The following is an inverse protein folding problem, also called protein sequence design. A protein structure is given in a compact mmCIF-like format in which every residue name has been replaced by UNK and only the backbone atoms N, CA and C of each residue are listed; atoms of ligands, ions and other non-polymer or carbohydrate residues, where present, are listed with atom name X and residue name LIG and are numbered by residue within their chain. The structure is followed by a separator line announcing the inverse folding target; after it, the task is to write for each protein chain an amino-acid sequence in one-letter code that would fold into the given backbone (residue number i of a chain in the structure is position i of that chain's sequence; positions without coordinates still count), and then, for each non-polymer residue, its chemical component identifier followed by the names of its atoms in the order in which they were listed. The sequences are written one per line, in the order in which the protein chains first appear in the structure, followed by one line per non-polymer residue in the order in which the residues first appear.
data_IF_347391290506
#
_entry.id   IF_347391290506
#
_cell.length_a   1.000
_cell.length_b   1.000
_cell.length_c   1.000
_cell.angle_alpha   90.00
_cell.angle_beta   90.00
_cell.angle_gamma   90.00
#
_symmetry.space_group_name_H-M   'P 1'
#
loop_
_entity.id
_entity.type
_entity.pdbx_description
1 polymer ?
#
# COMPACT_ATOMS: atom_id res chain seq x y z
N UNK A 1 24.85 3.35 16.66
CA UNK A 1 25.38 1.82 15.86
C UNK A 1 26.85 2.57 14.98
N UNK A 2 27.86 2.67 15.46
CA UNK A 2 29.21 3.22 14.59
C UNK A 2 30.20 2.46 14.64
N UNK A 3 31.57 2.57 13.50
CA UNK A 3 32.27 2.24 13.37
C UNK A 3 32.80 0.01 13.51
N UNK A 4 31.50 -0.44 12.71
CA UNK A 4 31.72 -1.62 12.28
C UNK A 4 32.98 -1.83 10.97
N UNK A 5 33.48 -2.93 11.11
CA UNK A 5 34.16 -3.56 10.81
C UNK A 5 33.79 -4.29 8.83
N UNK A 6 34.26 -4.37 8.28
CA UNK A 6 33.79 -4.86 7.18
C UNK A 6 33.22 -6.44 7.61
N UNK A 7 34.14 -7.27 8.56
CA UNK A 7 33.06 -8.25 9.30
C UNK A 7 31.95 -8.43 9.42
N UNK A 8 32.11 -7.28 10.90
CA UNK A 8 30.74 -7.21 11.20
C UNK A 8 29.28 -6.64 10.52
N UNK A 9 29.59 -6.06 9.15
CA UNK A 9 28.39 -5.58 8.29
C UNK A 9 27.96 -6.93 8.16
N UNK A 10 28.94 -7.78 7.54
CA UNK A 10 29.16 -9.27 6.72
C UNK A 10 28.25 -10.00 7.86
N UNK A 11 28.62 -10.22 9.53
CA UNK A 11 27.99 -11.31 10.28
C UNK A 11 26.56 -10.80 10.51
N UNK A 12 26.51 -9.70 10.79
CA UNK A 12 24.72 -8.97 10.99
C UNK A 12 24.10 -8.93 9.82
N UNK A 13 24.24 -8.73 8.80
CA UNK A 13 23.69 -8.88 7.65
C UNK A 13 23.41 -10.23 7.43
N UNK A 14 23.99 -11.01 7.73
CA UNK A 14 23.98 -12.54 7.40
C UNK A 14 23.25 -12.83 8.77
N UNK A 15 23.38 -13.26 10.04
CA UNK A 15 22.56 -13.28 10.85
C UNK A 15 20.81 -12.87 10.76
N UNK A 16 20.93 -11.86 10.26
CA UNK A 16 19.56 -11.03 10.36
C UNK A 16 18.59 -11.98 8.67
N UNK A 17 19.41 -12.69 7.89
CA UNK A 17 19.20 -13.39 6.98
C UNK A 17 18.76 -14.82 7.53
N UNK A 18 19.69 -15.42 7.98
CA UNK A 18 19.49 -17.18 8.88
C UNK A 18 18.30 -16.91 9.56
N UNK A 19 17.97 -15.68 10.30
CA UNK A 19 16.71 -15.59 11.16
C UNK A 19 15.39 -15.74 10.40
N UNK A 20 15.64 -15.25 9.00
CA UNK A 20 14.00 -14.82 7.99
C UNK A 20 13.68 -13.62 8.45
N UNK A 21 14.20 -12.67 9.27
CA UNK A 21 14.13 -11.42 9.40
C UNK A 21 13.71 -10.42 8.12
N UNK A 22 13.00 -9.41 8.48
CA UNK A 22 12.85 -8.35 7.18
C UNK A 22 13.86 -7.41 7.56
N UNK A 23 14.38 -7.69 6.98
CA UNK A 23 15.81 -6.33 6.94
C UNK A 23 15.69 -5.74 5.87
N UNK A 24 15.75 -4.58 5.85
CA UNK A 24 16.91 -3.32 4.99
C UNK A 24 17.59 -2.10 5.99
N UNK A 25 19.06 -2.03 5.48
CA UNK A 25 19.62 -1.02 5.50
C UNK A 25 19.64 -0.33 5.68
N UNK A 26 18.51 0.44 6.56
CA UNK A 26 17.92 1.83 6.69
C UNK A 26 18.65 3.04 6.11
N UNK A 27 19.67 3.26 6.63
CA UNK A 27 20.49 4.37 6.48
C UNK A 27 21.74 3.98 6.37
N UNK A 28 22.97 4.46 5.86
CA UNK A 28 24.52 4.57 6.22
C UNK A 28 24.89 5.70 5.00
N UNK A 29 26.26 5.82 5.23
CA UNK A 29 27.41 6.72 4.82
C UNK A 29 28.49 6.35 4.71
N UNK A 30 29.57 7.21 4.10
CA UNK A 30 31.02 6.73 4.63
C UNK A 30 31.28 6.90 5.54
N UNK A 31 31.34 7.61 5.96
CA UNK A 31 31.59 8.06 7.66
C UNK A 31 30.37 9.01 8.40
N UNK A 32 30.65 9.32 9.67
CA UNK A 32 29.84 9.79 10.75
C UNK A 32 30.47 11.41 10.96
N UNK A 33 32.33 10.54 11.16
CA UNK A 33 32.58 11.81 11.90
C UNK A 33 34.18 11.83 10.64
N UNK A 34 34.26 12.98 10.86
CA UNK A 34 36.21 13.30 9.84
C UNK A 34 37.38 12.67 10.37
N UNK A 35 37.00 11.42 11.10
CA UNK A 35 38.73 10.77 11.59
C UNK A 35 38.20 9.42 11.43
N UNK A 36 39.42 8.39 11.48
CA UNK A 36 39.41 7.31 10.53
C UNK A 36 38.33 6.55 11.65
N UNK A 37 37.87 7.26 12.71
CA UNK A 37 37.24 5.88 13.22
C UNK A 37 35.65 5.98 13.20
N UNK A 38 35.53 6.87 12.23
CA UNK A 38 33.81 7.87 11.82
C UNK A 38 34.00 6.40 10.90
N UNK A 39 34.82 5.79 9.86
CA UNK A 39 34.62 5.41 8.87
C UNK A 39 33.47 4.22 8.70
N UNK A 40 33.07 4.22 7.73
CA UNK A 40 31.48 3.05 7.95
C UNK A 40 31.95 2.35 6.77
N UNK A 41 32.11 1.28 6.68
CA UNK A 41 32.68 0.18 5.58
C UNK A 41 31.52 0.22 4.78
N UNK A 42 31.00 1.48 3.88
CA UNK A 42 30.04 1.44 2.97
C UNK A 42 29.47 0.07 1.56
N UNK A 43 31.34 -0.02 1.40
CA UNK A 43 31.17 -0.71 -0.45
C UNK A 43 30.99 -2.53 0.27
N UNK A 44 30.94 -2.36 1.83
CA UNK A 44 30.81 -3.90 2.22
C UNK A 44 29.29 -3.65 2.37
N UNK A 45 28.92 -3.16 2.99
CA UNK A 45 26.84 -2.88 2.83
C UNK A 45 26.60 -2.69 1.54
N UNK A 46 27.09 -2.31 0.47
CA UNK A 46 26.47 -2.36 -0.73
C UNK A 46 26.43 -3.79 -1.36
N UNK A 47 28.00 -4.57 -0.94
CA UNK A 47 28.23 -5.91 -1.52
C UNK A 47 27.07 -7.24 -0.88
N UNK A 48 27.31 -6.53 0.08
CA UNK A 48 26.89 -7.54 1.44
C UNK A 48 24.76 -7.37 1.34
N UNK A 49 24.57 -6.27 0.58
CA UNK A 49 23.07 -5.95 0.47
C UNK A 49 22.53 -6.97 -0.94
N UNK A 50 23.38 -6.54 -1.92
CA UNK A 50 23.41 -7.61 -2.67
C UNK A 50 23.17 -9.01 -3.11
N UNK A 51 23.91 -9.70 -2.17
CA UNK A 51 24.75 -10.97 -2.04
C UNK A 51 23.09 -11.64 -1.51
N UNK A 52 22.88 -11.18 -0.60
CA UNK A 52 21.38 -11.34 0.08
C UNK A 52 20.29 -11.03 0.26
N UNK A 53 19.97 -10.67 -0.99
CA UNK A 53 19.16 -9.59 -0.98
C UNK A 53 18.26 -8.83 -0.41
N UNK A 54 19.04 -8.04 0.18
CA UNK A 54 18.66 -7.08 1.61
C UNK A 54 18.67 -5.68 0.82
N UNK A 55 17.75 -4.97 0.77
CA UNK A 55 17.38 -3.76 0.48
C UNK A 55 18.04 -2.38 1.48
N UNK A 56 18.65 -1.18 0.78
CA UNK A 56 19.50 -0.60 1.11
C UNK A 56 18.83 1.38 1.25
N UNK A 57 18.87 2.20 2.12
CA UNK A 57 18.78 3.48 1.89
C UNK A 57 20.13 4.06 2.25
N UNK A 58 20.71 4.86 1.45
CA UNK A 58 21.89 5.81 1.38
C UNK A 58 21.71 6.78 1.84
N UNK A 59 22.12 7.88 2.88
CA UNK A 59 22.31 9.12 3.38
C UNK A 59 22.92 10.01 3.48
N UNK A 60 23.11 11.47 2.75
CA UNK A 60 22.01 11.62 1.69
C UNK A 60 22.30 12.81 0.42
N UNK A 61 21.06 12.30 -0.29
CA UNK A 61 21.25 13.17 -1.92
C UNK A 61 21.88 14.53 -1.30
N UNK A 62 21.86 15.29 -0.86
CA UNK A 62 22.60 16.71 -0.18
C UNK A 62 21.64 17.17 -1.67
N UNK A 63 22.71 18.77 -1.51
CA UNK A 63 23.11 19.24 -0.10
C UNK A 63 22.41 19.19 0.63
N UNK A 64 22.92 19.68 2.34
CA UNK A 64 22.35 20.02 3.63
C UNK A 64 22.30 19.79 4.46
N UNK A 65 23.19 18.72 4.45
CA UNK A 65 23.79 18.26 6.33
C UNK A 65 24.84 19.76 7.09
N UNK A 66 24.09 19.17 8.25
CA UNK A 66 25.08 20.34 8.76
C UNK A 66 25.06 20.14 10.39
N UNK A 67 26.15 19.36 11.21
CA UNK A 67 27.64 20.04 10.27
C UNK A 67 27.98 18.82 9.62
N UNK A 68 27.45 17.80 9.45
CA UNK A 68 28.24 16.65 8.90
C UNK A 68 27.81 16.64 7.00
N UNK A 69 28.71 17.81 6.60
CA UNK A 69 28.57 18.11 5.25
C UNK A 69 29.12 17.07 4.44
N UNK A 70 29.99 16.35 4.85
CA UNK A 70 30.84 15.21 4.02
C UNK A 70 29.20 14.10 3.76
N UNK A 71 28.49 14.12 4.34
CA UNK A 71 27.29 13.02 4.24
C UNK A 71 26.76 13.43 2.99
N UNK A 72 26.83 14.63 2.22
CA UNK A 72 26.12 15.34 0.76
C UNK A 72 26.52 14.30 -0.02
N UNK A 73 26.12 13.53 -0.98
CA UNK A 73 26.36 12.98 -2.19
C UNK A 73 26.19 13.75 -3.54
N UNK A 74 25.66 15.41 -3.47
CA UNK A 74 25.70 16.32 -4.32
C UNK A 74 26.00 17.72 -3.98
N UNK A 75 26.18 18.23 -4.92
CA UNK A 75 27.07 19.25 -4.44
C UNK A 75 25.92 20.72 -4.24
N UNK A 76 24.72 20.58 -5.18
CA UNK A 76 23.70 21.38 -5.19
C UNK A 76 22.03 20.96 -5.68
N UNK A 77 22.27 19.62 -5.25
CA UNK A 77 21.17 18.34 -5.16
C UNK A 77 20.90 17.95 -6.43
N UNK A 78 21.72 18.40 -7.76
CA UNK A 78 21.43 17.88 -9.15
C UNK A 78 22.14 16.54 -9.18
N UNK A 79 21.53 15.37 -10.35
CA UNK A 79 22.98 14.72 -10.31
C UNK A 79 23.70 14.71 -11.24
N UNK A 80 23.69 15.62 -11.51
CA UNK A 80 25.45 15.84 -12.39
C UNK A 80 26.42 16.55 -11.29
N UNK A 81 26.37 16.92 -9.97
CA UNK A 81 26.86 16.89 -9.35
C UNK A 81 27.41 16.06 -8.50
N UNK A 82 26.68 14.86 -8.27
CA UNK A 82 26.61 13.66 -7.60
C UNK A 82 28.87 13.53 -7.39
N UNK A 83 29.11 13.43 -6.38
CA UNK A 83 30.58 13.08 -6.13
C UNK A 83 31.19 12.75 -5.28
N UNK A 84 32.45 11.98 -5.21
CA UNK A 84 33.34 10.95 -3.82
C UNK A 84 31.86 9.80 -3.99
N UNK A 85 31.72 9.55 -2.45
CA UNK A 85 30.90 8.27 -2.14
C UNK A 85 29.80 8.11 -2.63
N UNK A 86 29.29 9.53 -2.66
CA UNK A 86 27.33 9.29 -3.40
C UNK A 86 27.89 8.85 -5.10
N UNK A 87 28.79 9.33 -6.00
CA UNK A 87 29.25 9.25 -6.77
C UNK A 87 29.13 7.61 -7.37
N UNK A 88 29.82 7.46 -6.05
CA UNK A 88 30.04 5.72 -6.32
C UNK A 88 28.83 4.84 -5.43
N UNK A 89 28.31 4.97 -4.83
CA UNK A 89 27.10 4.39 -4.49
C UNK A 89 25.95 4.68 -5.56
N UNK A 90 25.86 5.63 -5.79
CA UNK A 90 25.02 5.64 -7.10
C UNK A 90 25.46 5.38 -8.46
N UNK A 91 26.72 5.26 -9.21
CA UNK A 91 26.98 5.17 -10.21
C UNK A 91 28.38 4.23 -10.88
N UNK A 92 29.16 4.41 -9.73
CA UNK A 92 30.45 3.98 -10.23
C UNK A 92 31.02 2.75 -9.45
N UNK A 93 30.27 2.10 -8.23
CA UNK A 93 30.84 0.95 -7.31
C UNK A 93 30.20 -0.53 -8.49
N UNK A 94 30.82 -1.56 -8.44
CA UNK A 94 29.89 -2.62 -9.32
C UNK A 94 28.39 -3.26 -8.42
N UNK A 95 28.11 -2.76 -7.04
CA UNK A 95 27.14 -2.58 -6.66
C UNK A 95 26.48 -1.81 -6.49
N UNK A 96 26.18 -0.59 -7.04
CA UNK A 96 25.95 0.50 -6.94
C UNK A 96 24.53 0.52 -7.50
N UNK A 97 23.53 1.59 -7.11
CA UNK A 97 22.40 1.93 -7.66
C UNK A 97 22.18 1.33 -9.25
N UNK A 98 22.77 2.36 -10.19
CA UNK A 98 22.95 2.06 -11.25
C UNK A 98 22.89 0.61 -12.15
N UNK A 99 23.81 -0.45 -11.49
CA UNK A 99 23.79 -1.59 -11.73
C UNK A 99 22.89 -2.82 -11.06
N UNK A 100 22.51 -2.44 -10.08
CA UNK A 100 21.95 -3.59 -9.11
C UNK A 100 20.33 -3.06 -9.51
N UNK A 101 19.71 -1.99 -9.15
CA UNK A 101 18.26 -1.07 -8.72
C UNK A 101 18.01 -1.96 -9.54
N UNK A 102 16.46 -2.90 -9.57
CA UNK A 102 15.71 -2.68 -10.81
C UNK A 102 14.00 -2.07 -10.83
N UNK A 103 14.27 -1.16 -11.61
CA UNK A 103 13.37 -0.13 -12.01
C UNK A 103 11.71 -1.04 -12.18
N UNK A 104 10.94 -1.03 -11.10
CA UNK A 104 9.82 -1.41 -10.93
C UNK A 104 8.80 -0.98 -12.32
N UNK A 105 8.27 -1.97 -13.15
CA UNK A 105 7.67 -1.93 -14.30
C UNK A 105 6.60 -0.69 -14.43
N UNK A 106 5.93 -0.33 -13.30
CA UNK A 106 5.11 0.51 -13.05
C UNK A 106 5.75 1.72 -13.36
N UNK A 107 6.89 2.22 -12.66
CA UNK A 107 8.08 3.48 -13.04
C UNK A 107 8.45 3.45 -14.31
N UNK A 108 8.22 2.51 -15.17
CA UNK A 108 8.93 2.81 -16.47
C UNK A 108 8.05 3.37 -17.54
N UNK A 109 6.80 3.09 -16.92
CA UNK A 109 5.70 3.64 -18.00
C UNK A 109 5.35 5.42 -17.32
N UNK A 110 4.81 6.20 -18.49
CA UNK A 110 4.78 7.98 -17.87
C UNK A 110 3.79 7.49 -16.73
N UNK A 111 4.15 8.25 -15.69
CA UNK A 111 3.06 8.56 -14.34
C UNK A 111 1.58 8.37 -15.00
N UNK A 112 0.99 7.94 -14.66
CA UNK A 112 -0.79 8.13 -15.26
C UNK A 112 -0.81 9.60 -14.62
N UNK A 113 -1.47 10.48 -15.29
CA UNK A 113 -2.00 12.16 -14.91
C UNK A 113 -3.64 11.47 -14.26
N UNK A 114 -4.46 10.82 -15.04
CA UNK A 114 -5.19 10.14 -14.60
C UNK A 114 -5.37 9.24 -13.04
N UNK A 115 -6.02 9.80 -11.93
CA UNK A 115 -6.02 8.87 -10.87
C UNK A 115 -6.33 7.19 -10.80
N UNK A 116 -6.13 6.64 -10.44
CA UNK A 116 -6.27 5.30 -10.82
C UNK A 116 -7.62 4.65 -10.79
N UNK A 117 -8.31 4.37 -12.07
CA UNK A 117 -9.27 4.10 -11.95
C UNK A 117 -9.92 2.78 -11.07
N UNK A 118 -10.26 3.03 -10.55
CA UNK A 118 -10.93 1.68 -9.88
C UNK A 118 -12.31 1.30 -10.34
N UNK A 119 -11.80 0.07 -11.14
CA UNK A 119 -12.67 -0.39 -12.57
C UNK A 119 -13.15 -1.34 -11.52
N UNK A 120 -14.67 -1.49 -11.48
CA UNK A 120 -15.50 -2.86 -11.15
C UNK A 120 -14.85 -3.82 -11.53
N UNK A 121 -14.45 -4.70 -11.41
CA UNK A 121 -14.24 -5.96 -11.30
C UNK A 121 -15.40 -6.78 -12.27
N UNK A 122 -14.73 -7.04 -13.65
CA UNK A 122 -15.60 -7.32 -14.96
C UNK A 122 -16.55 -8.75 -14.34
N UNK A 123 -17.98 -8.99 -14.29
CA UNK A 123 -18.81 -10.12 -13.64
C UNK A 123 -19.83 -9.71 -12.40
N UNK A 124 -19.74 -8.84 -11.80
CA UNK A 124 -19.96 -8.86 -10.14
C UNK A 124 -21.69 -9.54 -10.62
N UNK A 125 -21.78 -10.28 -10.37
CA UNK A 125 -23.31 -11.01 -9.94
C UNK A 125 -24.71 -9.77 -9.73
N UNK A 126 -24.37 -8.93 -8.55
CA UNK A 126 -25.03 -8.12 -8.38
C UNK A 126 -25.46 -7.06 -9.46
N UNK A 127 -24.55 -6.84 -10.42
CA UNK A 127 -25.36 -5.59 -11.53
C UNK A 127 -26.08 -6.23 -12.12
N UNK A 128 -26.96 -4.88 -11.93
CA UNK A 128 -28.32 -5.02 -12.85
C UNK A 128 -29.21 -5.50 -12.13
N UNK A 129 -29.37 -6.17 -10.92
CA UNK A 129 -30.21 -7.16 -10.09
C UNK A 129 -31.06 -5.70 -9.25
N UNK A 130 -32.29 -6.58 -8.81
CA UNK A 130 -33.05 -5.89 -8.15
C UNK A 130 -32.24 -5.81 -6.51
N UNK A 131 -32.49 -3.70 -6.63
CA UNK A 131 -32.30 -3.30 -4.62
C UNK A 131 -33.38 -2.93 -3.91
N UNK A 132 -32.72 -2.84 -2.64
CA UNK A 132 -34.06 -2.56 -1.93
C UNK A 132 -33.32 -1.96 -0.81
N UNK A 133 -33.60 -0.59 -0.02
CA UNK A 133 -33.34 0.00 0.67
C UNK A 133 -34.25 0.96 1.89
N UNK A 134 -33.92 0.57 3.27
CA UNK A 134 -34.37 1.49 3.90
C UNK A 134 -35.00 2.69 3.69
N UNK A 135 -33.97 3.62 3.08
CA UNK A 135 -34.23 5.04 1.98
C UNK A 135 -33.52 5.63 1.24
N UNK A 136 -34.03 6.49 0.84
CA UNK A 136 -33.40 7.09 -0.21
C UNK A 136 -33.08 8.55 -0.13
N UNK A 137 -32.05 9.44 0.04
CA UNK A 137 -31.80 10.19 -0.08
C UNK A 137 -32.72 11.60 -0.92
N UNK A 138 -33.51 12.08 -0.23
CA UNK A 138 -34.31 12.95 -1.24
C UNK A 138 -33.86 14.23 -2.15
N UNK A 139 -33.98 14.73 -3.15
CA UNK A 139 -33.87 15.43 -4.35
C UNK A 139 -32.52 15.26 -4.64
N UNK A 140 -31.47 14.42 -4.95
CA UNK A 140 -30.50 13.73 -5.54
C UNK A 140 -30.11 12.52 -6.45
N UNK A 141 -31.98 11.86 -6.20
CA UNK A 141 -31.80 10.90 -7.51
C UNK A 141 -30.85 9.68 -7.10
N UNK A 142 -29.91 9.84 -5.92
CA UNK A 142 -29.86 8.48 -5.50
C UNK A 142 -30.20 7.64 -5.06
N UNK A 143 -31.04 6.78 -6.04
CA UNK A 143 -31.71 5.79 -6.20
C UNK A 143 -31.22 4.38 -5.94
N UNK A 144 -31.71 3.28 -5.01
CA UNK A 144 -30.86 2.09 -4.68
C UNK A 144 -30.17 1.66 -6.02
N UNK A 145 -31.05 1.13 -7.15
CA UNK A 145 -30.42 0.95 -8.26
C UNK A 145 -28.78 1.39 -8.50
N UNK A 146 -28.94 2.36 -8.01
CA UNK A 146 -27.37 3.32 -8.38
C UNK A 146 -26.04 2.55 -7.80
N UNK A 147 -26.45 2.22 -6.93
CA UNK A 147 -25.58 0.78 -6.27
C UNK A 147 -24.98 0.05 -6.90
N UNK A 148 -25.68 -0.66 -8.36
CA UNK A 148 -25.16 -1.69 -8.66
C UNK A 148 -25.56 -1.47 -10.09
N UNK A 149 -25.41 -0.43 -10.54
CA UNK A 149 -25.54 -0.11 -12.52
C UNK A 149 -24.52 -0.43 -13.34
N UNK A 150 -23.32 -0.08 -12.56
CA UNK A 150 -21.94 -0.68 -13.00
C UNK A 150 -21.18 0.51 -13.22
N UNK A 151 -21.93 1.52 -12.76
CA UNK A 151 -21.54 3.19 -13.36
C UNK A 151 -20.77 3.28 -11.51
N UNK A 152 -19.38 3.40 -11.21
CA UNK A 152 -18.42 4.18 -9.88
C UNK A 152 -19.14 6.22 -10.40
N UNK A 153 -19.37 6.71 -10.52
CA UNK A 153 -19.65 8.07 -10.84
C UNK A 153 -21.31 8.14 -10.25
N UNK A 154 -21.85 7.23 -10.19
CA UNK A 154 -23.51 6.93 -9.26
C UNK A 154 -23.41 6.12 -8.10
N UNK A 155 -23.84 6.67 -7.03
CA UNK A 155 -24.41 6.39 -5.80
C UNK A 155 -25.53 5.76 -5.73
N UNK A 156 -25.82 5.26 -4.57
CA UNK A 156 -27.22 5.12 -3.51
C UNK A 156 -26.90 6.32 -2.46
N UNK A 157 -27.75 6.91 -1.80
CA UNK A 157 -27.77 7.36 -0.58
C UNK A 157 -28.66 7.28 0.36
N UNK A 158 -28.58 6.89 1.53
CA UNK A 158 -29.40 6.92 2.46
C UNK A 158 -30.08 8.17 3.27
N UNK A 159 -31.09 8.81 3.72
CA UNK A 159 -31.77 9.69 5.03
C UNK A 159 -30.56 9.42 5.80
N UNK A 160 -30.42 11.13 6.55
CA UNK A 160 -29.43 11.23 7.12
C UNK A 160 -29.67 10.68 8.81
N UNK A 161 -30.36 9.38 9.06
CA UNK A 161 -30.60 8.66 10.21
C UNK A 161 -30.19 7.62 10.52
N UNK A 162 -30.17 6.82 11.60
CA UNK A 162 -29.63 5.16 11.80
C UNK A 162 -30.99 4.23 11.80
N UNK A 163 -30.92 3.17 12.05
CA UNK A 163 -30.45 2.28 10.75
C UNK A 163 -30.61 2.60 9.29
N UNK A 164 -29.63 2.11 8.21
CA UNK A 164 -30.25 2.65 7.18
C UNK A 164 -29.42 1.11 6.53
N UNK A 165 -29.83 0.41 5.92
CA UNK A 165 -30.13 -0.89 5.22
C UNK A 165 -30.08 -0.50 3.44
N UNK A 166 -29.40 -1.32 3.06
CA UNK A 166 -28.93 -1.60 1.37
C UNK A 166 -29.36 -2.85 1.20
N UNK A 167 -30.09 -3.92 0.41
CA UNK A 167 -29.74 -5.00 0.17
C UNK A 167 -30.17 -5.53 -1.78
N UNK A 168 -29.38 -6.46 -2.40
CA UNK A 168 -29.29 -6.90 -3.50
C UNK A 168 -30.02 -8.02 -3.90
N UNK A 169 -31.06 -8.36 -3.90
CA UNK A 169 -31.67 -9.61 -4.13
C UNK A 169 -30.84 -9.83 -5.56
N UNK A 170 -30.31 -11.03 -5.74
CA UNK A 170 -29.80 -11.76 -6.78
C UNK A 170 -30.59 -12.64 -8.09
N UNK A 171 -31.45 -12.51 -7.78
CA UNK A 171 -32.64 -14.03 -8.11
C UNK A 171 -32.15 -14.99 -8.38
N UNK A 172 -31.08 -15.81 -7.54
CA UNK A 172 -31.07 -17.10 -7.65
C UNK A 172 -29.84 -17.46 -6.37
N UNK A 173 -29.61 -18.57 -5.59
CA UNK A 173 -28.84 -18.80 -4.79
C UNK A 173 -27.05 -18.81 -5.52
N UNK A 174 -26.14 -17.91 -4.84
CA UNK A 174 -24.71 -17.92 -5.51
C UNK A 174 -23.61 -18.12 -3.95
N UNK A 175 -22.96 -18.69 -4.87
CA UNK A 175 -21.44 -18.68 -3.82
C UNK A 175 -20.98 -17.20 -4.58
N UNK A 176 -20.48 -16.07 -3.08
CA UNK A 176 -19.98 -14.91 -3.78
C UNK A 176 -18.57 -15.43 -3.29
N UNK A 177 -17.17 -15.00 -3.93
CA UNK A 177 -16.56 -14.92 -3.29
C UNK A 177 -15.76 -13.43 -2.61
N UNK A 178 -16.30 -12.58 -2.86
CA UNK A 178 -15.82 -11.05 -2.75
C UNK A 178 -16.89 -10.43 -3.11
N UNK A 179 -17.09 -9.00 -2.06
CA UNK A 179 -17.34 -8.27 -1.87
C UNK A 179 -17.08 -7.15 -2.12
N UNK A 180 -17.01 -6.03 -2.88
CA UNK A 180 -16.83 -4.54 -3.18
C UNK A 180 -17.80 -4.04 -2.81
N UNK A 181 -17.40 -3.19 -2.05
CA UNK A 181 -18.03 -1.99 -1.54
C UNK A 181 -17.20 -0.51 -1.87
N UNK A 182 -17.94 0.47 -3.14
CA UNK A 182 -17.14 1.77 -3.28
C UNK A 182 -17.93 2.72 -2.95
N UNK A 183 -17.20 4.16 -2.07
CA UNK A 183 -17.69 4.48 -0.83
C UNK A 183 -17.08 6.13 -1.53
N UNK A 184 -18.16 6.87 -1.53
CA UNK A 184 -17.83 8.60 -1.64
C UNK A 184 -17.25 9.11 -0.17
N UNK A 185 -17.00 10.06 -0.34
CA UNK A 185 -16.25 11.21 1.04
C UNK A 185 -17.32 11.13 2.32
N UNK A 186 -18.94 10.66 1.72
CA UNK A 186 -19.74 10.59 3.03
C UNK A 186 -19.96 9.04 3.23
N UNK A 187 -19.33 7.72 3.59
CA UNK A 187 -19.32 7.39 3.91
C UNK A 187 -19.34 6.23 5.68
N UNK A 188 -20.39 5.14 5.55
CA UNK A 188 -20.59 4.60 6.48
C UNK A 188 -19.57 4.42 7.78
N UNK A 189 -19.06 4.60 8.79
CA UNK A 189 -17.90 4.43 9.66
C UNK A 189 -18.15 3.32 10.03
N UNK A 190 -19.16 2.38 10.54
CA UNK A 190 -19.33 1.27 10.82
C UNK A 190 -20.59 0.50 10.11
N UNK A 191 -20.55 -0.52 9.42
CA UNK A 191 -21.39 -1.64 8.83
C UNK A 191 -21.54 -3.02 9.17
N UNK A 192 -22.41 -3.89 9.04
CA UNK A 192 -22.53 -4.97 8.74
C UNK A 192 -22.69 -5.41 7.57
N UNK A 193 -22.51 -6.87 7.48
CA UNK A 193 -22.51 -7.30 5.75
C UNK A 193 -23.37 -8.65 6.56
N UNK A 194 -24.47 -9.09 5.72
CA UNK A 194 -25.70 -10.20 6.21
C UNK A 194 -26.00 -10.70 4.75
N UNK A 195 -26.55 -12.01 5.10
CA UNK A 195 -26.96 -12.60 4.08
C UNK A 195 -28.08 -13.28 4.40
N UNK A 196 -28.86 -13.86 3.41
CA UNK A 196 -30.24 -14.09 3.42
C UNK A 196 -30.80 -15.22 2.36
N UNK A 197 -30.96 -16.40 2.42
CA UNK A 197 -31.70 -16.78 1.11
C UNK A 197 -33.67 -16.50 1.40
N UNK A 198 -33.72 -15.74 2.13
CA UNK A 198 -34.96 -15.43 2.28
C UNK A 198 -35.52 -13.69 2.56
N UNK A 199 -34.93 -12.82 2.47
CA UNK A 199 -34.92 -11.68 2.92
C UNK A 199 -35.56 -11.40 4.01
N UNK A 200 -35.68 -12.34 4.72
CA UNK A 200 -36.11 -12.19 6.39
C UNK A 200 -35.50 -12.89 7.76
N UNK A 201 -34.58 -13.41 7.42
CA UNK A 201 -33.97 -14.11 7.89
C UNK A 201 -32.28 -13.64 7.40
N UNK A 202 -31.57 -13.02 8.30
CA UNK A 202 -30.50 -12.35 7.83
C UNK A 202 -29.49 -12.87 9.22
N UNK A 203 -28.09 -13.33 8.43
CA UNK A 203 -26.99 -13.65 9.05
C UNK A 203 -26.18 -12.90 8.94
N UNK A 204 -24.90 -12.99 10.12
CA UNK A 204 -24.24 -12.05 9.94
C UNK A 204 -23.07 -12.42 9.31
N UNK A 205 -22.05 -12.17 8.38
CA UNK A 205 -20.52 -12.24 7.92
C UNK A 205 -19.68 -11.29 8.84
N UNK A 206 -18.65 -12.92 8.92
CA UNK A 206 -17.20 -11.99 9.23
C UNK A 206 -16.47 -13.03 8.75
N UNK A 207 -15.71 -12.17 8.31
CA UNK A 207 -14.48 -13.01 7.70
C UNK A 207 -13.51 -13.47 8.09
N UNK A 208 -13.34 -14.93 8.23
CA UNK A 208 -12.28 -15.70 8.55
C UNK A 208 -11.12 -15.47 8.07
N UNK A 209 -9.95 -15.22 8.69
CA UNK A 209 -8.38 -14.96 8.35
C UNK A 209 -7.83 -15.84 7.82
N UNK A 210 -8.25 -16.88 8.04
CA UNK A 210 -7.29 -18.14 7.51
C UNK A 210 -8.04 -19.06 6.44
N UNK A 211 -7.89 -18.93 5.42
CA UNK A 211 -8.25 -20.05 4.32
C UNK A 211 -9.49 -19.31 3.08
N UNK A 212 -9.34 -19.23 2.42
CA UNK A 212 -10.01 -18.90 0.95
C UNK A 212 -11.49 -19.54 1.12
N UNK A 213 -12.56 -19.15 1.68
CA UNK A 213 -13.67 -19.83 0.43
C UNK A 213 -14.76 -19.27 1.30
N UNK A 214 -15.99 -18.95 0.13
CA UNK A 214 -17.73 -18.76 0.13
C UNK A 214 -17.84 -17.61 1.03
N UNK A 215 -18.67 -16.47 0.65
CA UNK A 215 -19.88 -16.10 1.08
C UNK A 215 -20.26 -15.02 -0.02
N UNK A 216 -21.79 -14.96 0.07
CA UNK A 216 -23.19 -13.96 -0.25
C UNK A 216 -23.88 -12.58 0.38
N UNK A 217 -23.48 -11.43 -0.36
CA UNK A 217 -24.65 -10.26 -0.62
C UNK A 217 -24.58 -9.10 1.32
N UNK A 218 -25.03 -8.10 1.55
CA UNK A 218 -25.26 -6.83 2.46
C UNK A 218 -26.18 -7.13 3.22
N UNK A 219 -26.12 -6.51 4.45
CA UNK A 219 -26.96 -5.45 5.04
C UNK A 219 -25.93 -4.49 5.98
N UNK A 220 -25.95 -3.16 5.45
CA UNK A 220 -25.59 -2.34 6.49
C UNK A 220 -26.10 -1.74 6.97
N UNK A 221 -25.84 -2.09 8.84
CA UNK A 221 -26.45 -1.30 9.75
C UNK A 221 -25.32 -0.66 10.66
N UNK A 222 -25.16 0.97 10.99
CA UNK A 222 -24.43 1.52 11.67
C UNK A 222 -24.51 1.68 13.30
N UNK A 223 -23.73 1.31 13.94
CA UNK A 223 -24.00 1.23 15.72
C UNK A 223 -23.33 2.83 16.03
N UNK A 224 -24.01 3.22 17.11
CA UNK A 224 -23.86 4.39 17.62
C UNK A 224 -22.57 4.26 18.49
N UNK A 225 -21.85 5.34 18.82
CA UNK A 225 -21.25 5.41 19.87
C UNK A 225 -21.71 7.00 20.55
N UNK A 226 -22.21 6.40 21.45
CA UNK A 226 -22.66 8.09 22.27
C UNK A 226 -22.40 9.16 22.57
#
# INVERSE_FOLDING_TARGET
MWGYSDQKVIDEIKESVEMGLPLVVGEFGHQWEEHDNGKIPYKTILEQCYKNEVGYLAWSWGPGNQPQTFLDMTTDGTFDTLRGWGLEVCVTDPYSIKNIAVRPASMLTEPTTEPPVTNIPKGSIAQNKPVFASSTEPGLGNTPEKAVDGNIATRWSSEYSDPQYIYVDLEDEYEIERVYIEWETAYARQYKIQVSDDAVVWTMYIPSTTETEILTIFTLTQKEDM
#
